data_IF_324913050244
#
_entry.id   IF_324913050244
#
_cell.length_a   1.000
_cell.length_b   1.000
_cell.length_c   1.000
_cell.angle_alpha   90.00
_cell.angle_beta   90.00
_cell.angle_gamma   90.00
#
_symmetry.space_group_name_H-M   'P 1'
#
loop_
_entity.id
_entity.type
_entity.pdbx_description
1 polymer ?
#
# COMPACT_ATOMS: atom_id res chain seq x y z
N UNK A 1 -0.03 -17.12 10.19
CA UNK A 1 0.79 -15.87 10.57
C UNK A 1 0.06 -14.83 10.56
N UNK A 2 -0.09 -13.82 11.52
CA UNK A 2 -1.07 -12.93 11.34
C UNK A 2 -0.38 -11.44 10.48
N UNK A 3 -1.78 -11.54 9.00
CA UNK A 3 -1.60 -11.45 7.95
C UNK A 3 -1.05 -9.62 7.93
N UNK A 4 -1.68 -8.80 9.69
CA UNK A 4 -1.32 -7.60 9.62
C UNK A 4 0.03 -7.41 9.94
N UNK A 5 1.02 -8.16 10.18
CA UNK A 5 2.89 -7.73 10.25
C UNK A 5 2.72 -7.09 9.07
N UNK A 6 2.92 -7.87 7.90
CA UNK A 6 3.59 -6.64 6.59
C UNK A 6 2.84 -5.52 6.31
N UNK A 7 1.24 -5.21 7.07
CA UNK A 7 0.97 -3.77 7.23
C UNK A 7 1.65 -2.66 8.01
N UNK A 8 2.74 -2.87 8.77
CA UNK A 8 3.39 -2.06 9.48
C UNK A 8 4.51 -1.66 8.88
N UNK A 9 5.12 -0.36 9.43
CA UNK A 9 5.97 0.39 8.96
C UNK A 9 7.24 0.14 9.43
N UNK A 10 7.96 -1.54 9.51
CA UNK A 10 8.81 -2.32 10.32
C UNK A 10 9.82 -2.84 9.44
N UNK A 11 11.09 -3.26 9.46
CA UNK A 11 11.36 -4.62 8.57
C UNK A 11 11.30 -5.78 9.16
N UNK A 12 10.13 -6.41 7.71
CA UNK A 12 9.40 -7.84 7.63
C UNK A 12 10.26 -8.83 6.97
N UNK A 13 11.83 -8.58 6.88
CA UNK A 13 12.59 -9.71 6.06
C UNK A 13 11.94 -9.18 4.47
N UNK A 14 11.17 -8.38 3.66
CA UNK A 14 11.06 -8.06 2.42
C UNK A 14 11.55 -7.09 1.90
N UNK A 15 11.60 -7.07 0.52
CA UNK A 15 12.75 -5.93 -0.01
C UNK A 15 12.01 -4.86 0.11
N UNK A 16 12.45 -3.59 0.48
CA UNK A 16 11.83 -2.45 0.23
C UNK A 16 12.33 -1.67 -0.43
N UNK A 17 11.74 -0.53 -1.35
CA UNK A 17 12.19 0.27 -2.35
C UNK A 17 12.82 1.32 -1.35
N UNK A 18 14.96 1.90 -1.85
CA UNK A 18 15.15 3.01 -1.48
C UNK A 18 14.41 4.18 -1.76
N UNK A 19 14.02 5.19 -1.20
CA UNK A 19 14.19 6.28 -1.62
C UNK A 19 14.26 7.57 -0.83
N UNK A 20 14.40 8.77 -1.33
CA UNK A 20 14.64 9.57 -0.63
C UNK A 20 13.73 10.80 0.21
N UNK A 21 14.10 11.08 0.94
CA UNK A 21 13.40 12.04 2.16
C UNK A 21 11.68 12.95 1.48
N UNK A 22 11.76 13.23 -0.17
CA UNK A 22 10.65 13.58 -0.67
C UNK A 22 9.90 12.49 -0.65
N UNK A 23 9.80 11.40 -0.65
CA UNK A 23 8.67 10.12 -0.49
C UNK A 23 7.53 10.17 0.96
N UNK A 24 8.53 11.00 1.69
CA UNK A 24 7.34 11.05 3.35
C UNK A 24 6.12 11.74 2.60
N UNK A 25 6.77 13.26 2.28
CA UNK A 25 5.66 14.40 1.86
C UNK A 25 4.85 13.65 0.51
N UNK A 26 5.87 12.86 -0.20
CA UNK A 26 4.46 11.90 -1.31
C UNK A 26 3.39 11.21 -0.58
N UNK A 27 4.01 10.58 0.25
CA UNK A 27 3.16 9.51 0.62
C UNK A 27 2.09 10.32 1.77
N UNK A 28 2.35 11.59 2.71
CA UNK A 28 1.33 11.96 2.95
C UNK A 28 0.14 12.64 2.40
N UNK A 29 0.20 13.09 1.53
CA UNK A 29 -0.72 13.35 0.37
C UNK A 29 -1.12 12.48 -0.41
N UNK A 30 -0.66 11.36 -0.48
CA UNK A 30 -1.70 9.82 -0.77
C UNK A 30 -2.18 9.41 0.10
N UNK A 31 -2.08 9.42 1.37
CA UNK A 31 -2.71 8.86 2.25
C UNK A 31 -4.00 9.74 2.75
N UNK A 32 -3.48 11.64 2.84
CA UNK A 32 -4.70 12.55 2.39
C UNK A 32 -5.50 12.54 1.00
N UNK A 33 -5.83 12.03 -0.03
CA UNK A 33 -6.33 11.70 -0.92
C UNK A 33 -7.29 10.68 -0.89
N UNK A 34 -6.47 9.29 -0.25
CA UNK A 34 -7.35 7.93 -0.26
C UNK A 34 -8.30 8.83 0.89
N UNK A 35 -7.65 9.03 2.25
CA UNK A 35 -8.39 9.41 3.68
C UNK A 35 -10.37 9.98 2.71
N UNK A 36 -9.73 11.49 1.96
CA UNK A 36 -11.03 11.95 1.58
C UNK A 36 -11.89 11.27 1.01
N UNK A 37 -11.35 10.26 -0.27
CA UNK A 37 -11.71 9.74 -1.13
C UNK A 37 -12.81 9.10 -0.28
N UNK A 38 -12.37 7.96 0.44
CA UNK A 38 -12.82 6.83 0.75
C UNK A 38 -13.71 7.31 2.07
N UNK A 39 -13.64 8.53 2.84
CA UNK A 39 -15.02 8.84 3.47
C UNK A 39 -15.53 9.31 2.82
N UNK A 40 -15.76 10.47 1.84
CA UNK A 40 -16.82 10.96 1.56
C UNK A 40 -16.89 9.90 -0.17
N UNK A 41 -17.14 8.91 -0.37
CA UNK A 41 -17.74 8.00 -1.26
C UNK A 41 -18.18 6.23 -0.64
N UNK A 42 -17.75 5.99 0.37
CA UNK A 42 -18.33 4.97 0.96
C UNK A 42 -19.82 4.60 1.20
N UNK A 43 -20.73 5.59 1.29
CA UNK A 43 -21.84 5.55 1.11
C UNK A 43 -23.03 5.63 -0.78
N UNK A 44 -21.64 6.16 -1.47
CA UNK A 44 -22.22 6.66 -2.56
C UNK A 44 -22.31 5.53 -3.65
N UNK A 45 -20.93 4.69 -3.51
CA UNK A 45 -20.62 3.65 -4.67
C UNK A 45 -20.26 2.69 -3.91
N UNK A 46 -21.43 1.07 -4.18
CA UNK A 46 -21.53 -0.19 -4.15
C UNK A 46 -19.75 -0.50 -4.32
N UNK A 47 -19.24 -0.21 -5.49
CA UNK A 47 -18.18 -0.33 -5.64
C UNK A 47 -16.93 0.59 -6.06
N UNK A 48 -15.99 0.73 -5.56
CA UNK A 48 -14.57 1.57 -5.51
C UNK A 48 -13.37 0.78 -5.41
N UNK A 49 -12.69 1.35 -6.57
CA UNK A 49 -11.18 0.13 -7.03
C UNK A 49 -10.51 1.35 -6.45
N UNK A 50 -9.18 1.26 -6.35
CA UNK A 50 -7.81 1.75 -5.94
C UNK A 50 -6.75 1.20 -7.09
N UNK A 51 -6.54 1.96 -7.60
CA UNK A 51 -5.14 1.37 -8.92
C UNK A 51 -3.98 2.34 -8.74
N UNK A 52 -2.87 1.75 -9.01
CA UNK A 52 -1.56 1.82 -8.28
C UNK A 52 -0.94 1.39 -9.74
N UNK A 53 -0.06 1.97 -10.47
CA UNK A 53 0.38 1.50 -11.54
C UNK A 53 1.77 2.26 -11.41
N UNK A 54 2.40 2.21 -10.30
CA UNK A 54 3.89 2.33 -9.66
C UNK A 54 3.97 1.79 -8.31
N UNK A 55 3.79 0.88 -8.04
CA UNK A 55 3.13 0.32 -6.42
C UNK A 55 4.40 0.30 -5.92
N UNK A 56 5.63 -0.58 -6.53
CA UNK A 56 6.55 -0.68 -5.92
C UNK A 56 6.25 -2.02 -5.33
N UNK A 57 7.76 -2.41 -4.81
CA UNK A 57 7.09 -3.25 -3.44
C UNK A 57 6.14 -3.22 -2.52
N UNK A 58 6.16 -2.40 -2.06
CA UNK A 58 4.83 -1.85 -1.06
C UNK A 58 5.77 -1.15 0.06
N UNK A 59 6.90 -1.09 0.55
CA UNK A 59 7.35 -0.37 1.46
C UNK A 59 8.71 0.53 0.85
N UNK A 60 9.01 1.57 1.87
CA UNK A 60 10.00 2.79 1.24
C UNK A 60 10.86 2.86 2.15
N UNK A 61 12.18 2.36 1.95
CA UNK A 61 13.39 2.46 3.06
C UNK A 61 14.16 4.05 2.78
N UNK A 62 13.84 4.74 3.61
CA UNK A 62 15.01 6.10 3.62
C UNK A 62 15.92 5.74 4.26
N UNK A 63 17.09 7.45 3.79
CA UNK A 63 18.29 7.26 3.82
C UNK A 63 18.70 7.06 5.43
N UNK A 64 18.13 7.53 6.44
CA UNK A 64 17.79 7.08 7.39
C UNK A 64 17.28 5.86 8.45
N UNK A 65 16.95 5.29 7.57
CA UNK A 65 16.63 3.71 7.95
C UNK A 65 15.30 3.67 8.48
N UNK A 66 14.44 4.63 8.38
CA UNK A 66 13.26 5.13 8.40
C UNK A 66 12.37 4.25 7.48
N UNK A 67 11.63 3.17 7.97
CA UNK A 67 10.39 2.43 6.19
C UNK A 67 9.48 3.30 6.86
N UNK A 68 8.55 3.37 5.23
CA UNK A 68 7.47 4.17 5.48
C UNK A 68 6.25 2.97 4.55
N UNK A 69 5.32 3.10 4.68
CA UNK A 69 3.93 1.98 3.85
C UNK A 69 4.02 3.02 2.25
N UNK A 70 4.38 2.16 1.53
CA UNK A 70 4.11 2.84 0.19
C UNK A 70 2.58 2.89 -0.26
N UNK A 71 2.38 3.65 -1.43
CA UNK A 71 0.89 4.00 -1.57
C UNK A 71 0.13 2.84 -2.09
N UNK A 72 0.34 1.20 -2.48
CA UNK A 72 -0.63 0.32 -2.30
C UNK A 72 -0.68 -0.27 -1.10
N UNK A 73 0.27 -0.29 0.46
CA UNK A 73 0.03 -0.81 1.50
C UNK A 73 -0.86 0.16 2.63
N UNK A 74 -0.41 1.87 2.36
CA UNK A 74 -1.84 2.74 2.54
C UNK A 74 -3.48 2.50 2.27
N UNK A 75 -3.29 2.01 0.94
CA UNK A 75 -4.82 1.72 0.37
C UNK A 75 -5.10 0.60 0.71
N UNK A 76 -4.35 -0.17 1.64
CA UNK A 76 -5.13 -1.84 2.21
C UNK A 76 -5.38 -1.41 3.82
N UNK A 77 -4.59 -0.58 4.26
CA UNK A 77 -4.78 0.37 5.74
C UNK A 77 -5.53 1.35 6.28
N UNK A 78 -6.49 1.49 4.84
CA UNK A 78 -7.24 2.47 5.29
C UNK A 78 -8.45 2.48 5.40
N UNK A 79 -9.53 3.01 6.55
CA UNK A 79 -10.79 3.06 7.30
C UNK A 79 -11.88 2.36 6.79
N UNK A 80 -12.06 2.66 5.64
CA UNK A 80 -13.63 2.17 4.65
C UNK A 80 -12.42 1.93 3.39
N UNK A 81 -11.99 0.68 3.52
CA UNK A 81 -11.85 -0.48 2.47
C UNK A 81 -12.44 -0.24 0.94
N UNK A 82 -11.21 -0.12 -0.24
CA UNK A 82 -11.47 -0.29 -1.39
C UNK A 82 -12.19 -1.10 -1.99
N UNK A 83 -12.85 -1.81 -2.73
CA UNK A 83 -13.83 -2.91 -2.73
C UNK A 83 -12.23 -3.64 -3.66
N UNK A 84 -12.02 -3.02 -4.83
CA UNK A 84 -10.99 -4.03 -5.59
C UNK A 84 -9.30 -3.23 -5.92
N UNK A 85 -8.70 -3.91 -5.82
CA UNK A 85 -6.87 -3.18 -6.01
C UNK A 85 -6.09 -3.32 -6.91
N UNK A 86 -5.93 -2.78 -7.82
CA UNK A 86 -4.97 -3.02 -8.81
C UNK A 86 -4.06 -2.47 -9.03
N UNK A 87 -2.78 -2.98 -8.82
CA UNK A 87 -1.20 -2.96 -8.79
C UNK A 87 -0.65 -3.23 -9.89
N UNK A 88 0.35 -2.45 -10.07
CA UNK A 88 1.43 -2.56 -11.41
C UNK A 88 2.82 -1.81 -11.09
N UNK A 89 3.78 -2.62 -11.79
CA UNK A 89 5.18 -2.34 -11.64
C UNK A 89 5.71 -2.74 -12.59
N UNK A 90 6.56 -1.81 -13.48
CA UNK A 90 7.66 -2.38 -14.42
C UNK A 90 8.48 -3.13 -14.36
N UNK A 91 8.72 -2.99 -12.91
CA UNK A 91 9.97 -4.22 -12.26
C UNK A 91 9.10 -5.30 -12.14
N UNK A 92 9.16 -6.83 -12.21
CA UNK A 92 8.22 -7.75 -12.14
C UNK A 92 9.16 -8.45 -10.25
N UNK A 93 10.29 -7.71 -10.17
CA UNK A 93 10.72 -7.92 -8.67
C UNK A 93 9.69 -7.41 -7.91
N UNK A 94 9.66 -6.02 -7.83
CA UNK A 94 8.45 -5.35 -6.93
C UNK A 94 7.08 -6.04 -7.22
N UNK A 95 6.70 -6.27 -7.87
CA UNK A 95 5.59 -6.97 -8.25
C UNK A 95 5.74 -8.48 -7.18
N UNK A 96 6.63 -9.32 -7.56
CA UNK A 96 6.85 -10.49 -6.73
C UNK A 96 6.90 -10.37 -5.15
N UNK A 97 6.98 -9.18 -4.76
CA UNK A 97 7.57 -8.88 -3.24
C UNK A 97 5.92 -8.20 -2.85
N UNK A 98 5.78 -7.37 -3.82
CA UNK A 98 4.25 -7.07 -3.08
C UNK A 98 3.06 -7.82 -3.45
N UNK A 99 3.18 -9.32 -3.82
CA UNK A 99 2.04 -10.37 -4.07
C UNK A 99 2.21 -10.90 -2.99
N UNK A 100 3.57 -11.20 -2.52
CA UNK A 100 3.53 -11.99 -1.51
C UNK A 100 3.45 -11.48 -0.11
N UNK A 101 2.33 -9.62 0.05
CA UNK A 101 1.85 -9.02 1.13
C UNK A 101 1.02 -9.28 1.13
N UNK A 102 0.06 -9.28 -0.21
CA UNK A 102 -1.02 -8.77 -0.77
C UNK A 102 -2.44 -10.13 -0.53
N UNK A 103 -1.69 -11.51 -1.48
CA UNK A 103 -2.57 -12.43 -1.51
C UNK A 103 -2.80 -13.08 -0.46
N UNK A 104 -2.10 -12.87 0.70
CA UNK A 104 -2.43 -13.69 2.29
C UNK A 104 -3.67 -12.44 2.67
N UNK A 105 -3.76 -11.42 2.15
CA UNK A 105 -4.75 -10.72 2.63
C UNK A 105 -5.87 -10.88 1.71
N UNK A 106 -5.97 -11.54 0.96
CA UNK A 106 -7.06 -11.28 -0.08
C UNK A 106 -7.64 -12.50 0.73
N UNK A 107 -7.21 -13.79 0.86
CA UNK A 107 -7.71 -15.28 1.04
C UNK A 107 -8.95 -14.79 2.85
N UNK A 108 -8.84 -13.88 3.65
CA UNK A 108 -9.56 -13.50 4.44
C UNK A 108 -10.56 -12.79 4.70
N UNK A 109 -10.73 -12.18 3.44
CA UNK A 109 -12.08 -11.66 2.90
C UNK A 109 -12.66 -11.61 1.45
N UNK A 110 -13.31 -12.74 1.69
CA UNK A 110 -14.99 -13.16 0.62
C UNK A 110 -15.45 -14.52 1.52
#
# INVERSE_FOLDING_TARGET
>A
MNNSFYLQPFPDGLVARKSGRWVAEKLDYVRRYIDIFETSMKSKWSKRNYIDLFAGPGKDVLDTGEILLGSPLLALVTKYRFTNYYFADIDPDNMVVLDNVVQPLRATTW
#
